data_IF_233981511262
#
_entry.id   IF_233981511262
#
_cell.length_a   1.000
_cell.length_b   1.000
_cell.length_c   1.000
_cell.angle_alpha   90.00
_cell.angle_beta   90.00
_cell.angle_gamma   90.00
#
_symmetry.space_group_name_H-M   'P 1'
#
loop_
_entity.id
_entity.type
_entity.pdbx_description
1 polymer ?
#
# COMPACT_ATOMS: atom_id res chain seq x y z
N UNK A 1 23.92 27.12 -74.44
CA UNK A 1 25.03 28.13 -74.34
C UNK A 1 25.38 27.86 -73.00
N UNK A 2 27.02 28.05 -73.46
CA UNK A 2 27.99 28.75 -72.27
C UNK A 2 28.11 28.21 -70.70
N UNK A 3 29.00 27.41 -70.29
CA UNK A 3 30.29 27.63 -70.15
C UNK A 3 30.68 28.56 -69.08
N UNK A 4 31.40 27.98 -67.84
CA UNK A 4 32.18 28.16 -67.55
C UNK A 4 33.07 27.43 -66.29
N UNK A 5 33.91 26.73 -66.37
CA UNK A 5 34.80 26.02 -65.67
C UNK A 5 35.59 27.25 -64.57
N UNK A 6 35.68 26.69 -63.19
CA UNK A 6 37.11 27.03 -62.31
C UNK A 6 37.07 26.06 -61.31
N UNK A 7 38.09 25.59 -61.62
CA UNK A 7 39.11 24.73 -61.08
C UNK A 7 39.91 25.84 -59.57
N UNK A 8 39.48 25.34 -58.49
CA UNK A 8 40.94 25.62 -57.70
C UNK A 8 40.89 24.73 -56.83
N UNK A 9 42.16 24.02 -56.12
CA UNK A 9 42.69 23.62 -55.04
C UNK A 9 42.80 23.11 -53.70
N UNK A 10 43.00 21.67 -54.16
CA UNK A 10 43.53 21.00 -52.44
C UNK A 10 44.03 21.83 -51.68
N UNK A 11 43.67 21.91 -50.17
CA UNK A 11 43.94 21.96 -49.51
C UNK A 11 43.95 20.56 -48.39
N UNK A 12 44.40 19.44 -48.14
CA UNK A 12 44.50 18.24 -47.01
C UNK A 12 44.80 18.43 -45.98
N UNK A 13 43.82 19.10 -45.11
CA UNK A 13 44.42 19.31 -43.34
C UNK A 13 43.89 18.25 -42.89
N UNK A 14 45.27 17.10 -42.58
CA UNK A 14 44.86 15.80 -41.53
C UNK A 14 44.46 16.79 -40.76
N UNK A 15 43.00 16.76 -40.06
CA UNK A 15 42.74 16.61 -38.85
C UNK A 15 43.02 15.12 -37.98
N UNK A 16 43.91 15.14 -37.06
CA UNK A 16 43.78 13.86 -36.38
C UNK A 16 42.20 13.49 -35.64
N UNK A 17 41.83 12.62 -36.05
CA UNK A 17 40.63 12.17 -35.25
C UNK A 17 41.41 12.05 -33.63
N UNK A 18 41.01 13.04 -32.86
CA UNK A 18 41.99 12.13 -31.46
C UNK A 18 40.60 11.49 -31.11
N UNK A 19 40.73 10.05 -30.80
CA UNK A 19 39.39 8.87 -30.21
C UNK A 19 39.63 9.86 -28.99
N UNK A 20 38.25 10.07 -28.55
CA UNK A 20 38.12 10.65 -27.36
C UNK A 20 38.41 9.36 -25.85
N UNK A 21 39.38 9.99 -25.02
CA UNK A 21 39.73 9.01 -24.18
C UNK A 21 38.94 8.75 -23.39
N UNK A 22 38.52 7.02 -23.18
CA UNK A 22 37.33 6.21 -22.22
C UNK A 22 37.44 7.32 -21.00
N UNK A 23 36.35 7.68 -20.46
CA UNK A 23 36.20 8.47 -19.27
C UNK A 23 36.75 7.47 -18.10
N UNK A 24 36.94 7.62 -17.17
CA UNK A 24 37.69 7.08 -15.74
C UNK A 24 37.27 6.53 -15.08
N UNK A 25 37.61 5.18 -14.89
CA UNK A 25 36.58 3.81 -14.31
C UNK A 25 36.02 4.56 -13.02
N UNK A 26 36.07 5.38 -12.50
CA UNK A 26 35.71 6.11 -11.45
C UNK A 26 33.90 6.90 -12.01
N UNK A 27 34.07 7.50 -13.06
CA UNK A 27 32.79 7.85 -14.26
C UNK A 27 31.88 7.26 -14.23
N UNK A 28 32.39 5.23 -14.34
CA UNK A 28 31.59 4.64 -14.95
C UNK A 28 30.98 3.54 -13.70
N UNK A 29 31.38 3.47 -12.50
CA UNK A 29 30.84 3.07 -11.60
C UNK A 29 29.70 3.96 -10.86
N UNK A 30 29.89 5.00 -11.10
CA UNK A 30 28.85 5.91 -10.27
C UNK A 30 27.58 6.06 -11.27
N UNK A 31 27.71 5.94 -12.82
CA UNK A 31 26.59 5.71 -13.24
C UNK A 31 25.81 4.22 -13.41
N UNK A 32 26.73 3.35 -13.15
CA UNK A 32 26.10 2.19 -12.57
C UNK A 32 25.34 1.80 -11.16
N UNK A 33 25.02 2.71 -10.74
CA UNK A 33 24.54 3.04 -9.48
C UNK A 33 23.12 4.30 -9.20
N UNK A 34 22.82 4.26 -10.49
CA UNK A 34 21.34 4.98 -10.61
C UNK A 34 20.39 3.98 -10.79
N UNK A 35 19.49 3.64 -9.39
CA UNK A 35 18.66 2.60 -9.02
C UNK A 35 17.72 2.75 -10.75
N UNK A 36 17.22 1.76 -11.12
CA UNK A 36 16.45 1.58 -11.82
C UNK A 36 14.94 1.76 -11.68
N UNK A 37 14.49 2.65 -12.13
CA UNK A 37 12.85 2.50 -11.73
C UNK A 37 12.09 0.97 -11.57
N UNK A 38 11.12 1.06 -10.39
CA UNK A 38 10.36 -0.18 -10.58
C UNK A 38 9.73 -0.64 -11.66
N UNK A 39 9.72 -2.24 -12.24
CA UNK A 39 9.17 -2.80 -12.73
C UNK A 39 8.03 -2.53 -13.19
N UNK A 40 6.57 -1.88 -14.20
CA UNK A 40 5.55 -1.50 -13.81
C UNK A 40 4.74 -2.91 -13.61
N UNK A 41 3.63 -2.69 -12.23
CA UNK A 41 3.19 -3.82 -11.83
C UNK A 41 1.87 -4.72 -12.63
N UNK A 42 2.25 -6.29 -12.77
CA UNK A 42 1.51 -6.78 -13.94
C UNK A 42 -0.26 -6.83 -13.64
N UNK A 43 -0.67 -7.23 -14.53
CA UNK A 43 -1.88 -7.39 -14.52
C UNK A 43 -2.09 -7.94 -13.16
N UNK A 44 -1.78 -9.37 -12.84
CA UNK A 44 -1.98 -10.22 -11.58
C UNK A 44 -2.22 -9.41 -10.32
N UNK A 45 -0.87 -8.37 -10.15
CA UNK A 45 -0.69 -7.51 -9.38
C UNK A 45 -1.57 -6.38 -8.88
N UNK A 46 -2.00 -5.54 -10.45
CA UNK A 46 -3.06 -4.37 -10.39
C UNK A 46 -4.78 -5.38 -9.88
N UNK A 47 -4.53 -6.90 -9.60
CA UNK A 47 -5.85 -7.50 -9.13
C UNK A 47 -5.54 -7.47 -7.85
N UNK A 48 -4.61 -7.66 -7.47
CA UNK A 48 -3.94 -8.00 -5.98
C UNK A 48 -4.46 -6.55 -5.34
N UNK A 49 -4.13 -5.62 -6.13
CA UNK A 49 -4.09 -3.94 -5.18
C UNK A 49 -5.98 -3.78 -5.41
N UNK A 50 -6.49 -4.25 -6.29
CA UNK A 50 -8.13 -3.81 -6.21
C UNK A 50 -8.94 -4.54 -5.38
N UNK A 51 -8.34 -5.15 -5.41
CA UNK A 51 -8.92 -6.78 -4.14
C UNK A 51 -8.23 -5.99 -2.48
N UNK A 52 -7.17 -5.37 -2.74
CA UNK A 52 -6.56 -4.77 -1.52
C UNK A 52 -7.59 -3.52 -1.19
N UNK A 53 -7.60 -2.48 -1.82
CA UNK A 53 -8.36 -1.09 -1.72
C UNK A 53 -9.91 -1.60 -1.53
N UNK A 54 -10.41 -2.67 -2.30
CA UNK A 54 -12.01 -3.17 -1.81
C UNK A 54 -11.67 -3.38 -0.09
N UNK A 55 -11.06 -4.18 0.12
CA UNK A 55 -10.65 -4.84 1.63
C UNK A 55 -10.82 -3.35 2.50
N UNK A 56 -9.80 -2.71 2.09
CA UNK A 56 -9.09 -1.35 3.09
C UNK A 56 -10.77 -0.42 3.14
N UNK A 57 -11.54 -0.15 2.34
CA UNK A 57 -12.80 0.39 2.63
C UNK A 57 -13.37 -0.25 3.48
N UNK A 58 -13.85 -1.66 3.58
CA UNK A 58 -14.48 -2.43 4.86
C UNK A 58 -13.63 -2.11 5.95
N UNK A 59 -12.24 -2.33 6.09
CA UNK A 59 -11.74 -1.97 7.25
C UNK A 59 -11.73 -0.65 7.88
N UNK A 60 -11.81 0.13 6.91
CA UNK A 60 -12.41 1.87 7.23
C UNK A 60 -13.48 1.83 7.91
N UNK A 61 -14.57 1.41 7.24
CA UNK A 61 -16.08 1.77 7.65
C UNK A 61 -15.67 1.09 9.71
N UNK A 62 -15.03 0.24 9.82
CA UNK A 62 -15.27 -0.66 11.07
C UNK A 62 -14.39 0.55 12.27
N UNK A 63 -13.21 1.00 11.68
CA UNK A 63 -12.27 1.84 12.35
C UNK A 63 -13.09 3.31 12.33
N UNK A 64 -14.07 4.00 11.58
CA UNK A 64 -15.20 4.62 12.16
C UNK A 64 -16.31 4.61 13.17
N UNK A 65 -16.73 3.18 12.92
CA UNK A 65 -17.56 2.71 14.04
C UNK A 65 -17.30 2.20 15.18
N UNK A 66 -15.87 2.17 15.40
CA UNK A 66 -15.22 2.07 16.63
C UNK A 66 -14.75 3.38 17.58
N UNK A 67 -14.61 4.55 16.37
CA UNK A 67 -14.84 5.87 16.90
C UNK A 67 -15.97 6.52 17.19
N UNK A 68 -17.15 5.95 17.14
CA UNK A 68 -18.03 5.99 17.15
C UNK A 68 -18.81 5.76 18.95
N UNK A 69 -18.31 4.29 18.64
CA UNK A 69 -18.81 3.58 19.96
C UNK A 69 -18.32 4.05 21.04
N UNK A 70 -16.69 4.63 21.04
CA UNK A 70 -15.57 5.03 22.06
C UNK A 70 -16.13 6.51 22.46
N UNK A 71 -16.71 7.25 21.73
CA UNK A 71 -17.09 8.11 21.75
C UNK A 71 -18.08 8.54 22.66
N UNK A 72 -19.33 7.28 22.13
CA UNK A 72 -20.20 7.03 23.17
C UNK A 72 -20.43 6.51 24.62
N UNK A 73 -19.37 5.81 24.55
CA UNK A 73 -18.88 5.56 25.88
C UNK A 73 -18.48 6.48 27.17
N UNK A 74 -18.36 7.92 26.44
CA UNK A 74 -18.32 8.69 27.74
C UNK A 74 -19.63 9.36 28.28
N UNK A 75 -20.35 9.06 27.63
CA UNK A 75 -22.03 9.38 27.64
C UNK A 75 -23.17 8.24 28.04
N UNK A 76 -24.12 8.61 28.22
CA UNK A 76 -25.70 7.95 28.93
C UNK A 76 -25.63 6.25 28.18
N UNK A 77 -26.38 5.41 28.65
CA UNK A 77 -26.22 3.84 28.74
C UNK A 77 -26.97 4.17 27.17
N UNK A 78 -28.14 4.76 26.57
CA UNK A 78 -28.52 4.61 25.64
C UNK A 78 -27.30 4.64 24.64
N UNK A 79 -26.94 5.90 24.75
CA UNK A 79 -25.96 6.13 23.56
C UNK A 79 -24.98 5.25 23.16
N UNK A 80 -24.52 4.25 24.27
CA UNK A 80 -23.72 3.13 24.22
C UNK A 80 -24.40 1.74 23.57
N UNK A 81 -25.89 1.81 23.65
CA UNK A 81 -26.26 0.89 22.61
C UNK A 81 -26.84 1.22 21.96
N UNK A 82 -27.35 2.22 21.47
CA UNK A 82 -27.24 3.19 19.98
C UNK A 82 -25.79 2.61 19.38
N UNK A 83 -24.66 3.10 19.56
CA UNK A 83 -23.41 3.01 19.12
C UNK A 83 -22.99 1.52 18.85
N UNK A 84 -23.20 0.91 19.68
CA UNK A 84 -23.47 -1.06 19.69
C UNK A 84 -23.87 -1.36 18.57
N UNK A 85 -25.18 -1.05 18.68
CA UNK A 85 -26.05 -1.51 17.52
C UNK A 85 -25.61 -1.34 16.26
N UNK A 86 -24.89 0.16 16.01
CA UNK A 86 -24.20 0.57 15.13
C UNK A 86 -23.07 -0.42 14.43
N UNK A 87 -22.31 -0.27 15.88
CA UNK A 87 -21.22 -1.18 15.50
C UNK A 87 -21.57 -2.41 14.71
N UNK A 88 -22.36 -2.78 15.37
CA UNK A 88 -22.64 -4.38 14.66
C UNK A 88 -23.42 -4.54 13.00
N UNK A 89 -24.15 -3.47 13.23
CA UNK A 89 -24.30 -3.11 11.76
C UNK A 89 -23.63 -2.62 11.04
N UNK A 90 -22.32 -2.06 11.20
CA UNK A 90 -21.10 -1.83 10.55
C UNK A 90 -20.41 -3.05 10.54
N UNK A 91 -19.96 -3.80 11.31
CA UNK A 91 -19.51 -5.08 11.35
C UNK A 91 -19.99 -6.49 9.81
N UNK A 92 -21.08 -6.23 9.90
CA UNK A 92 -22.08 -6.74 8.85
C UNK A 92 -21.46 -6.27 7.10
N UNK A 93 -21.75 -5.53 7.30
CA UNK A 93 -21.41 -4.20 5.50
C UNK A 93 -19.81 -4.18 5.49
N UNK A 94 -19.11 -3.89 6.23
CA UNK A 94 -17.81 -4.38 6.12
C UNK A 94 -16.81 -6.01 5.90
N UNK A 95 -17.70 -6.27 6.86
CA UNK A 95 -17.65 -8.10 6.25
C UNK A 95 -17.81 -8.16 4.53
N UNK A 96 -18.94 -7.81 4.12
CA UNK A 96 -18.91 -8.19 2.35
C UNK A 96 -18.15 -6.73 1.70
N UNK A 97 -17.62 -6.09 1.93
CA UNK A 97 -16.66 -5.63 1.28
C UNK A 97 -15.02 -6.40 1.56
N UNK A 98 -15.29 -6.90 2.63
CA UNK A 98 -13.84 -7.70 3.02
C UNK A 98 -13.95 -9.38 1.78
N UNK A 99 -14.98 -9.70 2.08
CA UNK A 99 -15.11 -10.83 1.44
C UNK A 99 -15.00 -10.72 -0.39
N UNK A 100 -15.77 -9.19 -0.62
CA UNK A 100 -15.32 -9.61 -2.39
C UNK A 100 -14.19 -8.96 -2.35
N UNK A 101 -13.40 -8.33 -1.82
CA UNK A 101 -11.89 -8.13 -2.19
C UNK A 101 -11.14 -9.34 -2.13
N UNK A 102 -11.14 -10.31 -1.01
CA UNK A 102 -9.99 -11.26 -1.06
C UNK A 102 -9.93 -12.00 -2.35
N UNK A 103 -10.96 -12.77 -2.81
CA UNK A 103 -10.82 -13.54 -3.75
C UNK A 103 -9.56 -13.01 -4.82
N UNK A 104 -9.75 -11.45 -5.06
CA UNK A 104 -9.06 -11.09 -5.59
C UNK A 104 -6.94 -10.78 -5.14
N UNK A 105 -6.80 -11.19 -3.91
CA UNK A 105 -5.78 -10.96 -3.30
C UNK A 105 -4.73 -12.47 -2.70
N UNK A 106 -4.48 -12.96 -4.32
CA UNK A 106 -3.57 -14.39 -4.15
C UNK A 106 -1.92 -13.55 -3.92
N UNK A 107 -1.41 -13.86 -3.05
CA UNK A 107 -0.23 -13.72 -2.66
C UNK A 107 1.32 -14.68 -3.53
N UNK A 108 0.56 -15.41 -4.35
CA UNK A 108 1.15 -15.57 -5.18
C UNK A 108 2.11 -14.87 -6.35
N UNK A 109 0.97 -13.53 -6.71
CA UNK A 109 1.47 -13.00 -7.64
C UNK A 109 2.39 -11.85 -7.33
N UNK A 110 3.36 -12.23 -6.07
CA UNK A 110 4.60 -11.73 -5.84
C UNK A 110 5.65 -12.66 -5.73
N UNK A 111 7.22 -11.94 -5.60
CA UNK A 111 7.91 -13.15 -5.12
C UNK A 111 8.54 -12.86 -4.01
N UNK A 112 9.07 -13.74 -3.22
CA UNK A 112 10.27 -14.00 -2.65
C UNK A 112 9.69 -13.47 -1.18
N UNK A 113 10.34 -12.43 -0.45
CA UNK A 113 9.91 -11.00 0.53
C UNK A 113 8.49 -10.66 0.26
N UNK A 114 8.08 -10.40 -0.79
CA UNK A 114 6.97 -9.56 -0.67
C UNK A 114 6.04 -10.42 -0.91
N UNK A 115 5.81 -12.01 -1.44
CA UNK A 115 4.70 -12.76 -1.46
C UNK A 115 4.70 -12.94 0.47
N UNK A 116 5.35 -13.40 1.01
CA UNK A 116 5.77 -13.32 2.06
C UNK A 116 4.89 -12.53 2.87
N UNK A 117 5.24 -11.16 2.61
CA UNK A 117 4.45 -9.72 3.32
C UNK A 117 3.01 -9.66 2.73
N UNK A 118 2.82 -10.40 1.75
CA UNK A 118 1.36 -10.41 1.06
C UNK A 118 1.04 -11.26 1.79
N UNK A 119 1.50 -12.57 2.01
CA UNK A 119 0.42 -13.88 2.65
C UNK A 119 0.07 -13.28 4.02
N UNK A 120 1.06 -12.58 5.22
CA UNK A 120 0.82 -11.92 6.54
C UNK A 120 -0.28 -10.92 5.97
N UNK A 121 -0.84 -10.16 5.06
CA UNK A 121 -1.43 -9.09 4.66
C UNK A 121 -2.54 -9.88 5.11
N UNK A 122 -2.52 -10.56 4.12
CA UNK A 122 -3.77 -11.69 3.95
C UNK A 122 -4.38 -12.57 4.98
N UNK A 123 -3.55 -12.61 5.42
CA UNK A 123 -4.05 -13.47 7.21
C UNK A 123 -4.80 -12.73 7.78
N UNK A 124 -4.03 -11.46 7.84
CA UNK A 124 -4.99 -10.58 8.49
C UNK A 124 -6.28 -9.97 8.17
N UNK A 125 -6.46 -9.60 6.73
CA UNK A 125 -7.92 -9.68 6.06
C UNK A 125 -8.93 -10.78 6.41
N UNK A 126 -8.42 -12.13 6.38
CA UNK A 126 -8.83 -13.55 6.79
C UNK A 126 -9.60 -13.34 8.23
N UNK A 127 -8.36 -12.95 9.27
CA UNK A 127 -8.50 -13.29 10.66
C UNK A 127 -9.96 -11.87 10.86
N UNK A 128 -9.88 -10.82 9.81
CA UNK A 128 -10.85 -9.53 10.42
C UNK A 128 -12.25 -9.68 9.76
N UNK A 129 -12.09 -10.73 8.86
CA UNK A 129 -13.41 -11.43 7.85
C UNK A 129 -13.95 -12.59 8.79
N UNK A 130 -12.84 -13.27 9.66
CA UNK A 130 -13.72 -13.62 10.93
C UNK A 130 -14.52 -13.40 12.15
N UNK A 131 -13.63 -12.61 12.50
CA UNK A 131 -13.99 -11.54 13.39
C UNK A 131 -14.93 -10.88 13.47
N UNK A 132 -15.09 -10.37 12.47
CA UNK A 132 -16.44 -9.42 11.95
C UNK A 132 -18.09 -10.38 12.20
N UNK A 133 -18.01 -11.75 11.97
CA UNK A 133 -19.17 -12.55 12.34
C UNK A 133 -19.21 -12.61 13.93
N UNK A 134 -18.54 -12.31 14.85
CA UNK A 134 -18.39 -12.28 16.04
C UNK A 134 -18.95 -11.14 16.51
N UNK A 135 -18.17 -10.40 15.61
CA UNK A 135 -19.11 -8.50 16.29
C UNK A 135 -20.25 -8.50 15.83
N UNK A 136 -20.82 -8.96 14.51
CA UNK A 136 -22.29 -8.94 14.13
C UNK A 136 -23.19 -9.52 15.20
N UNK A 137 -23.10 -10.85 15.62
CA UNK A 137 -23.86 -11.37 16.39
C UNK A 137 -24.12 -10.44 18.06
N UNK A 138 -22.34 -9.99 18.29
CA UNK A 138 -22.70 -9.89 19.99
C UNK A 138 -21.99 -8.71 20.18
N UNK A 139 -21.50 -7.64 18.93
CA UNK A 139 -21.26 -6.35 19.16
C UNK A 139 -22.62 -5.58 19.71
N UNK A 140 -23.45 -5.91 19.60
CA UNK A 140 -24.59 -4.60 20.26
C UNK A 140 -24.88 -5.49 21.87
N UNK A 141 -24.84 -6.42 22.29
CA UNK A 141 -24.93 -6.82 23.35
C UNK A 141 -23.46 -6.73 24.53
N UNK A 142 -22.33 -6.54 24.02
CA UNK A 142 -21.16 -6.79 24.41
C UNK A 142 -20.21 -5.96 23.95
N UNK A 143 -20.50 -4.48 23.62
CA UNK A 143 -19.47 -3.82 22.62
C UNK A 143 -17.93 -3.53 22.87
N UNK A 144 -17.94 -3.65 24.57
CA UNK A 144 -16.46 -3.41 24.79
C UNK A 144 -15.48 -4.48 24.45
N UNK A 145 -15.59 -5.21 25.28
CA UNK A 145 -14.97 -6.92 24.74
C UNK A 145 -14.70 -6.76 22.76
N UNK A 146 -15.99 -6.59 22.18
CA UNK A 146 -15.76 -6.33 20.60
C UNK A 146 -14.98 -5.63 20.07
N UNK A 147 -14.97 -4.27 20.42
CA UNK A 147 -13.84 -3.05 20.32
C UNK A 147 -12.37 -3.44 20.71
N UNK A 148 -12.06 -4.16 21.41
CA UNK A 148 -10.79 -4.67 22.20
C UNK A 148 -10.33 -5.59 20.71
N UNK A 149 -11.40 -7.01 20.90
CA UNK A 149 -10.63 -7.32 19.97
C UNK A 149 -10.44 -7.00 18.16
N UNK A 150 -11.31 -6.36 18.06
CA UNK A 150 -11.40 -5.68 16.89
C UNK A 150 -10.06 -4.94 16.48
N UNK A 151 -9.81 -3.74 17.72
CA UNK A 151 -8.33 -3.33 18.09
C UNK A 151 -7.36 -3.95 17.82
N UNK A 152 -7.85 -5.12 18.38
CA UNK A 152 -6.20 -5.80 18.26
C UNK A 152 -6.16 -6.62 16.80
N UNK A 153 -6.78 -6.81 16.45
CA UNK A 153 -6.81 -7.50 14.94
C UNK A 153 -6.00 -6.30 13.44
N UNK A 154 -7.13 -4.98 13.93
CA UNK A 154 -6.72 -4.23 13.05
C UNK A 154 -5.05 -3.63 13.10
N UNK A 155 -4.64 -3.19 14.44
CA UNK A 155 -3.12 -3.15 14.88
C UNK A 155 -2.62 -4.44 13.69
N UNK A 156 -2.95 -5.51 13.94
CA UNK A 156 -2.14 -6.07 13.03
C UNK A 156 -2.12 -6.03 11.67
N UNK A 157 -3.32 -5.43 11.01
CA UNK A 157 -3.77 -5.42 9.62
C UNK A 157 -2.79 -4.09 9.28
N UNK A 158 -2.99 -3.15 10.17
CA UNK A 158 -2.50 -1.65 10.21
C UNK A 158 -0.40 -2.13 9.70
N UNK A 159 0.25 -2.70 10.67
CA UNK A 159 1.25 -3.41 10.30
C UNK A 159 1.64 -4.23 9.27
N UNK A 160 1.07 -5.17 9.33
CA UNK A 160 0.56 -6.22 7.88
C UNK A 160 0.72 -4.86 6.65
N UNK A 161 -0.06 -4.18 6.44
CA UNK A 161 -0.46 -3.04 5.49
C UNK A 161 0.93 -2.62 5.12
N UNK A 162 1.45 -1.73 6.07
CA UNK A 162 2.48 -0.84 6.44
C UNK A 162 3.83 -1.65 5.84
N UNK A 163 3.95 -2.47 5.71
CA UNK A 163 5.21 -3.95 5.64
C UNK A 163 5.03 -3.84 4.05
N UNK A 164 4.26 -4.33 3.80
CA UNK A 164 3.26 -4.81 2.57
C UNK A 164 3.78 -3.40 1.74
N UNK A 165 3.35 -2.56 1.61
CA UNK A 165 3.39 -1.34 0.91
C UNK A 165 4.96 -0.89 0.68
N UNK A 166 5.76 -0.78 2.02
CA UNK A 166 7.20 -0.61 1.64
C UNK A 166 7.66 -1.20 1.08
N UNK A 167 7.52 -2.74 1.08
CA UNK A 167 8.01 -4.08 -0.08
C UNK A 167 7.94 -3.71 -1.44
N UNK A 168 6.78 -3.39 -1.88
CA UNK A 168 6.65 -3.07 -3.29
C UNK A 168 6.49 -1.32 -3.24
N UNK A 169 7.40 -0.70 -2.35
CA UNK A 169 8.04 0.59 -3.11
C UNK A 169 6.85 1.38 -2.97
N UNK A 170 5.96 1.41 -2.42
CA UNK A 170 4.74 2.22 -2.28
C UNK A 170 5.02 3.10 -0.71
N UNK A 171 4.93 4.59 -0.99
CA UNK A 171 4.86 5.76 -0.05
C UNK A 171 4.11 5.16 1.00
N UNK A 172 4.38 4.79 2.53
CA UNK A 172 4.00 4.83 3.63
C UNK A 172 3.44 6.45 4.51
N UNK A 173 2.53 6.58 4.94
CA UNK A 173 2.41 8.03 5.61
C UNK A 173 2.74 7.81 7.37
N UNK A 174 3.44 8.48 7.43
CA UNK A 174 4.08 8.51 8.53
C UNK A 174 3.27 8.94 9.74
N UNK A 175 2.62 8.26 10.84
CA UNK A 175 1.83 8.87 11.75
C UNK A 175 2.62 9.89 12.40
N UNK A 176 2.29 11.21 12.18
CA UNK A 176 3.29 12.13 12.82
C UNK A 176 2.11 12.70 14.19
N UNK A 177 1.50 11.78 14.47
CA UNK A 177 0.17 11.56 15.86
C UNK A 177 0.93 11.38 17.04
N UNK A 178 2.42 10.87 16.78
CA UNK A 178 3.58 11.05 17.63
C UNK A 178 4.51 11.80 18.09
N UNK A 179 4.65 13.09 17.48
CA UNK A 179 5.66 13.81 17.23
C UNK A 179 5.75 14.85 18.22
N UNK A 180 4.52 14.71 18.88
CA UNK A 180 4.07 16.27 19.55
C UNK A 180 4.24 16.15 21.52
N UNK A 181 5.08 14.69 21.80
CA UNK A 181 5.80 14.74 23.28
C UNK A 181 6.59 15.11 23.23
N UNK A 182 6.88 16.65 23.30
CA UNK A 182 8.01 17.37 23.97
C UNK A 182 7.78 17.53 25.36
N UNK A 183 8.54 17.31 25.93
CA UNK A 183 8.21 17.66 27.93
C UNK A 183 7.75 18.89 28.21
#
# INVERSE_FOLDING_TARGET
MRCLAMLLCVAATLLGAQEPEPPPDSVRALAESVPTPPAPPTLEQKRFLAGLRTATRGIAQLKDGMSRVTRAGTRDSIAQRRAGRLLAGLCGSSRGFMKRGRPQMSPTVYEDSVQLKARRLVTQVDSLIKFTTTCEDSGAAAPNPTMIGLGKRMKGYDAALRDFRLAIGLPVKEDTSKATKRP
#
